data_IF_319906579123
#
_entry.id   IF_319906579123
#
_cell.length_a   1.000
_cell.length_b   1.000
_cell.length_c   1.000
_cell.angle_alpha   90.00
_cell.angle_beta   90.00
_cell.angle_gamma   90.00
#
_symmetry.space_group_name_H-M   'P 1'
#
loop_
_entity.id
_entity.type
_entity.pdbx_description
1 polymer ?
#
# COMPACT_ATOMS: atom_id res chain seq x y z
N UNK A 1 47.01 -22.85 -10.33
CA UNK A 1 46.62 -21.65 -11.53
C UNK A 1 45.32 -22.88 -12.21
N UNK A 2 44.48 -23.00 -11.36
CA UNK A 2 43.33 -23.69 -12.37
C UNK A 2 42.69 -22.76 -13.12
N UNK A 3 42.61 -22.90 -14.56
CA UNK A 3 42.29 -22.77 -16.15
C UNK A 3 41.30 -21.59 -15.65
N UNK A 4 41.19 -20.52 -15.81
CA UNK A 4 39.75 -20.10 -16.42
C UNK A 4 39.23 -20.38 -17.43
N UNK A 5 38.50 -21.22 -17.11
CA UNK A 5 37.51 -21.64 -18.08
C UNK A 5 36.63 -20.29 -18.65
N UNK A 6 36.71 -20.16 -20.34
CA UNK A 6 35.64 -19.30 -20.75
C UNK A 6 34.30 -19.41 -19.90
N UNK A 7 33.95 -18.79 -19.05
CA UNK A 7 32.43 -18.34 -18.65
C UNK A 7 31.86 -17.87 -19.41
N UNK A 8 31.32 -19.05 -20.05
CA UNK A 8 29.97 -19.00 -20.75
C UNK A 8 29.28 -18.29 -22.07
N UNK A 9 29.02 -18.45 -22.97
CA UNK A 9 28.58 -17.97 -24.47
C UNK A 9 26.92 -18.59 -23.95
N UNK A 10 25.89 -17.16 -23.58
CA UNK A 10 24.71 -17.78 -23.95
C UNK A 10 24.15 -18.42 -22.78
N UNK A 11 24.44 -17.73 -21.26
CA UNK A 11 23.71 -17.75 -19.74
C UNK A 11 23.61 -16.96 -19.46
N UNK A 12 22.01 -16.50 -18.63
CA UNK A 12 21.85 -15.79 -17.96
C UNK A 12 22.59 -15.89 -16.46
N UNK A 13 23.48 -14.51 -16.15
CA UNK A 13 23.84 -14.58 -14.78
C UNK A 13 23.19 -13.45 -13.92
N UNK A 14 22.96 -14.22 -12.27
CA UNK A 14 21.83 -13.73 -11.51
C UNK A 14 22.62 -12.44 -10.55
N UNK A 15 22.17 -11.38 -10.56
CA UNK A 15 22.70 -10.59 -9.85
C UNK A 15 21.81 -10.26 -8.67
N UNK A 16 22.36 -10.41 -7.59
CA UNK A 16 21.36 -10.19 -6.03
C UNK A 16 21.86 -9.56 -5.82
N UNK A 17 21.38 -7.97 -5.03
CA UNK A 17 21.55 -6.92 -4.81
C UNK A 17 21.16 -6.75 -3.43
N UNK A 18 22.12 -6.42 -2.24
CA UNK A 18 20.94 -6.35 -0.92
C UNK A 18 21.52 -4.46 -0.87
N UNK A 19 20.15 -3.68 -1.19
CA UNK A 19 20.42 -2.29 -1.18
C UNK A 19 19.63 -1.87 0.34
N UNK A 20 20.47 -0.87 1.07
CA UNK A 20 21.02 -0.14 1.68
C UNK A 20 20.62 1.43 1.49
N UNK A 21 20.95 2.42 2.42
CA UNK A 21 20.60 3.48 2.32
C UNK A 21 21.99 4.37 1.75
N UNK A 22 23.37 3.65 2.25
CA UNK A 22 24.70 4.19 1.85
C UNK A 22 25.65 3.50 1.25
N UNK A 23 25.31 2.06 0.87
CA UNK A 23 25.96 1.19 0.24
C UNK A 23 25.25 -0.17 -0.48
N UNK A 24 25.22 -0.73 -1.11
CA UNK A 24 24.93 -2.01 -1.88
C UNK A 24 25.59 -3.45 -1.69
N UNK A 25 25.13 -4.81 -1.46
CA UNK A 25 26.24 -5.48 -1.10
C UNK A 25 25.92 -6.59 -2.82
N UNK A 26 27.08 -7.02 -3.46
CA UNK A 26 26.25 -7.45 -4.91
C UNK A 26 26.92 -8.73 -4.26
N UNK A 27 26.35 -10.03 -5.13
CA UNK A 27 26.97 -11.30 -5.65
C UNK A 27 26.30 -11.52 -6.97
N UNK A 28 26.93 -12.27 -8.02
CA UNK A 28 26.65 -12.49 -8.84
C UNK A 28 26.95 -14.29 -8.77
N UNK A 29 25.44 -15.20 -9.66
CA UNK A 29 25.36 -16.29 -9.39
C UNK A 29 25.23 -17.17 -10.63
N UNK A 30 25.77 -17.99 -11.21
CA UNK A 30 26.05 -18.90 -12.17
C UNK A 30 25.15 -20.09 -11.43
N UNK A 31 23.80 -20.51 -12.40
CA UNK A 31 23.10 -21.32 -12.29
C UNK A 31 23.87 -22.63 -12.22
N UNK A 32 24.62 -22.75 -13.16
CA UNK A 32 24.92 -23.82 -14.44
C UNK A 32 26.33 -24.96 -13.28
N UNK A 33 27.17 -23.51 -13.03
CA UNK A 33 28.50 -24.26 -12.25
C UNK A 33 28.04 -23.85 -10.67
N UNK A 34 26.81 -23.81 -10.79
CA UNK A 34 26.00 -23.18 -9.03
C UNK A 34 27.37 -22.99 -8.49
N UNK A 35 27.59 -21.49 -8.94
CA UNK A 35 28.86 -20.96 -8.33
C UNK A 35 28.64 -19.37 -7.81
N UNK A 36 28.81 -19.10 -7.22
CA UNK A 36 29.28 -17.38 -6.56
C UNK A 36 30.57 -17.20 -7.00
N UNK A 37 30.28 -15.61 -7.73
CA UNK A 37 31.72 -14.78 -8.22
C UNK A 37 31.41 -13.57 -8.09
N UNK A 38 32.53 -12.53 -8.38
CA UNK A 38 31.84 -10.92 -8.40
C UNK A 38 31.55 -10.52 -7.08
N UNK A 39 31.88 -10.89 -5.72
CA UNK A 39 31.16 -10.49 -4.84
C UNK A 39 31.91 -9.05 -4.22
N UNK A 40 31.09 -7.87 -4.18
CA UNK A 40 31.45 -6.76 -3.35
C UNK A 40 30.75 -6.11 -2.91
N UNK A 41 31.18 -5.18 -1.75
CA UNK A 41 30.47 -4.08 -1.21
C UNK A 41 30.92 -2.79 -1.66
N UNK A 42 29.61 -2.26 -2.32
CA UNK A 42 29.37 -1.16 -3.29
C UNK A 42 29.05 0.15 -2.28
N UNK A 43 29.34 1.63 -2.37
CA UNK A 43 28.86 2.47 -2.52
C UNK A 43 27.23 2.62 -3.09
N UNK A 44 26.27 2.87 -2.41
CA UNK A 44 24.80 3.57 -3.01
C UNK A 44 25.21 4.42 -4.36
N UNK A 45 24.55 3.95 -5.29
CA UNK A 45 24.01 4.71 -6.67
C UNK A 45 24.14 3.84 -7.76
N UNK A 46 23.53 4.19 -8.17
CA UNK A 46 23.02 3.83 -10.33
C UNK A 46 24.79 3.39 -11.10
N UNK A 47 24.87 4.78 -11.30
CA UNK A 47 26.10 4.37 -11.97
C UNK A 47 27.51 4.28 -11.48
N UNK A 48 27.54 3.80 -9.68
CA UNK A 48 28.87 3.04 -9.68
C UNK A 48 28.25 1.43 -9.56
N UNK A 49 26.83 1.10 -9.71
CA UNK A 49 26.41 -0.51 -9.53
C UNK A 49 27.06 -0.41 -11.02
N UNK A 50 26.45 0.53 -12.29
CA UNK A 50 26.68 -0.23 -13.86
C UNK A 50 28.47 0.23 -14.28
N UNK A 51 29.35 0.67 -13.56
CA UNK A 51 30.50 0.89 -13.69
C UNK A 51 31.38 -0.88 -13.12
N UNK A 52 30.45 -1.26 -12.08
CA UNK A 52 31.05 -2.40 -11.70
C UNK A 52 30.52 -3.54 -12.29
N UNK A 53 29.31 -3.58 -13.13
CA UNK A 53 28.87 -4.46 -13.98
C UNK A 53 29.50 -4.47 -15.19
N UNK A 54 29.79 -3.47 -15.46
CA UNK A 54 30.70 -3.25 -16.94
C UNK A 54 32.42 -3.90 -16.45
N UNK A 55 32.63 -3.48 -15.56
CA UNK A 55 34.35 -4.35 -14.70
C UNK A 55 34.00 -5.66 -14.75
N UNK A 56 33.02 -6.17 -14.23
CA UNK A 56 33.08 -7.36 -13.86
C UNK A 56 32.73 -8.42 -15.52
N UNK A 57 32.15 -8.00 -16.09
CA UNK A 57 31.95 -8.25 -17.83
C UNK A 57 33.69 -8.12 -18.43
N UNK A 58 34.37 -7.45 -18.21
CA UNK A 58 35.71 -7.70 -18.82
C UNK A 58 36.37 -8.59 -17.40
N UNK A 59 36.16 -8.32 -16.28
CA UNK A 59 37.55 -9.30 -15.44
C UNK A 59 37.04 -10.97 -15.65
N UNK A 60 35.46 -11.09 -15.63
CA UNK A 60 35.26 -12.45 -16.00
C UNK A 60 34.76 -12.74 -17.35
N UNK A 61 35.11 -11.86 -18.18
CA UNK A 61 34.44 -12.54 -19.79
C UNK A 61 33.38 -12.63 -19.93
N UNK A 62 32.21 -12.11 -19.05
CA UNK A 62 31.08 -12.34 -19.45
C UNK A 62 30.45 -12.06 -20.74
N UNK A 63 29.64 -13.26 -20.99
CA UNK A 63 28.63 -12.68 -22.62
C UNK A 63 27.31 -12.38 -22.65
N UNK A 64 26.80 -13.41 -21.39
CA UNK A 64 25.36 -13.44 -21.20
C UNK A 64 24.50 -12.52 -20.69
N UNK A 65 23.56 -12.38 -20.26
CA UNK A 65 22.37 -11.74 -20.28
C UNK A 65 22.43 -11.42 -19.02
N UNK A 66 22.07 -10.25 -17.78
CA UNK A 66 22.31 -9.95 -16.51
C UNK A 66 20.62 -9.87 -16.14
N UNK A 67 20.71 -10.42 -15.23
CA UNK A 67 19.14 -10.35 -14.24
C UNK A 67 19.29 -10.29 -13.13
N UNK A 68 19.22 -8.80 -13.11
CA UNK A 68 19.37 -8.37 -11.37
C UNK A 68 17.97 -8.20 -10.28
N UNK A 69 18.93 -8.50 -9.31
CA UNK A 69 17.17 -8.19 -8.52
C UNK A 69 17.65 -7.67 -6.98
N UNK A 70 16.45 -7.08 -6.36
CA UNK A 70 17.18 -6.93 -5.13
C UNK A 70 15.23 -6.74 -4.46
N UNK A 71 15.93 -6.79 -2.49
CA UNK A 71 14.44 -6.91 -2.23
C UNK A 71 13.53 -5.63 -2.03
N UNK A 72 12.28 -5.63 -1.93
CA UNK A 72 11.71 -3.79 -1.94
C UNK A 72 11.79 -3.83 -0.47
N UNK A 73 12.24 -2.81 -0.29
CA UNK A 73 12.34 -1.85 0.94
C UNK A 73 12.35 -0.41 1.02
N UNK A 74 12.95 0.36 2.09
CA UNK A 74 12.56 2.00 2.31
C UNK A 74 13.37 2.80 0.70
N UNK A 75 14.51 1.71 0.45
CA UNK A 75 15.59 2.47 -0.63
C UNK A 75 14.10 2.82 -2.19
N UNK A 76 13.04 1.91 -2.02
CA UNK A 76 12.19 2.45 -3.06
C UNK A 76 12.68 2.28 -4.50
N UNK A 77 12.66 2.30 -5.77
CA UNK A 77 12.76 1.86 -7.15
C UNK A 77 13.49 3.10 -7.41
N UNK A 78 13.91 3.44 -7.35
CA UNK A 78 15.69 4.52 -7.94
C UNK A 78 16.60 3.68 -8.77
N UNK A 79 17.02 2.73 -7.83
CA UNK A 79 18.21 1.64 -8.58
C UNK A 79 17.56 0.87 -9.61
N UNK A 80 16.34 0.52 -9.53
CA UNK A 80 15.98 -0.38 -10.29
C UNK A 80 15.75 0.38 -11.68
N UNK A 81 15.00 1.67 -11.76
CA UNK A 81 14.93 2.88 -12.68
C UNK A 81 16.11 3.01 -13.18
N UNK A 82 16.88 3.23 -12.94
CA UNK A 82 18.57 3.68 -13.14
C UNK A 82 18.88 2.86 -13.98
N UNK A 83 19.19 1.39 -13.40
CA UNK A 83 19.74 0.08 -14.40
C UNK A 83 19.01 -0.29 -15.49
N UNK A 84 17.54 0.20 -15.36
CA UNK A 84 17.02 -0.19 -16.20
C UNK A 84 16.96 1.00 -17.62
N UNK A 85 17.01 2.03 -17.46
CA UNK A 85 17.83 3.23 -18.16
C UNK A 85 19.19 3.20 -18.86
N UNK A 86 20.06 1.92 -18.49
CA UNK A 86 21.24 1.28 -18.82
C UNK A 86 21.03 0.37 -19.76
N UNK A 87 20.05 -0.36 -19.54
CA UNK A 87 19.88 -1.39 -20.58
C UNK A 87 19.83 -2.97 -19.79
N UNK A 88 19.70 -2.39 -18.33
CA UNK A 88 19.93 -4.35 -17.85
C UNK A 88 18.56 -4.28 -17.55
N UNK A 89 18.07 -5.53 -17.20
CA UNK A 89 16.81 -6.08 -16.60
C UNK A 89 17.23 -6.58 -15.26
N UNK A 90 16.04 -5.58 -14.71
CA UNK A 90 16.69 -5.39 -13.12
C UNK A 90 14.83 -5.77 -12.61
N UNK A 91 14.88 -6.52 -11.46
CA UNK A 91 13.39 -6.81 -10.98
C UNK A 91 13.90 -6.40 -9.66
N UNK A 92 12.40 -6.02 -9.02
CA UNK A 92 12.39 -6.03 -7.22
C UNK A 92 11.32 -7.10 -6.98
N UNK A 93 11.86 -7.56 -5.80
CA UNK A 93 11.27 -9.13 -5.33
C UNK A 93 9.95 -8.23 -4.26
N UNK A 94 9.58 -9.13 -4.12
CA UNK A 94 8.30 -9.20 -2.81
C UNK A 94 9.03 -9.72 -1.51
N UNK A 95 9.21 -8.90 -0.99
CA UNK A 95 9.99 -9.47 0.96
C UNK A 95 9.40 -11.09 1.32
N UNK A 96 8.06 -11.31 1.17
CA UNK A 96 6.96 -12.43 1.62
C UNK A 96 7.48 -14.03 0.76
N UNK A 97 8.15 -13.29 -0.14
CA UNK A 97 8.22 -14.74 -1.24
C UNK A 97 10.05 -15.17 -0.94
N UNK A 98 10.56 -14.37 -0.97
CA UNK A 98 12.28 -14.99 -0.50
C UNK A 98 12.10 -16.29 0.76
N UNK A 99 12.78 -16.77 0.37
CA UNK A 99 12.77 -18.05 1.55
C UNK A 99 13.61 -17.71 2.41
N UNK A 100 13.89 -18.20 3.38
CA UNK A 100 15.12 -18.04 4.66
C UNK A 100 14.94 -19.44 5.15
N UNK A 101 16.17 -19.89 5.18
CA UNK A 101 16.72 -20.91 5.48
C UNK A 101 16.33 -20.70 7.14
N UNK A 102 15.39 -21.97 7.68
CA UNK A 102 15.06 -21.68 9.06
C UNK A 102 16.56 -22.39 9.73
N UNK A 103 16.93 -21.57 10.87
CA UNK A 103 18.30 -21.92 11.58
C UNK A 103 19.28 -21.23 11.52
N UNK A 104 19.69 -20.65 10.27
CA UNK A 104 20.85 -19.41 10.18
C UNK A 104 20.36 -18.15 10.82
N UNK A 105 21.09 -18.24 12.03
CA UNK A 105 21.23 -17.19 13.09
C UNK A 105 21.97 -16.18 12.45
N UNK A 106 23.29 -16.06 11.69
CA UNK A 106 23.96 -15.13 11.01
C UNK A 106 23.42 -14.13 9.74
N UNK A 107 22.99 -13.62 10.25
CA UNK A 107 22.45 -12.59 8.95
C UNK A 107 23.63 -11.62 8.75
N UNK A 108 24.33 -11.61 7.35
CA UNK A 108 25.18 -10.51 6.66
C UNK A 108 24.73 -10.03 5.53
N UNK A 109 25.28 -8.67 5.13
CA UNK A 109 24.70 -8.08 3.75
C UNK A 109 25.23 -9.11 2.80
N UNK A 110 26.63 -9.30 2.69
CA UNK A 110 26.92 -10.48 1.61
C UNK A 110 25.73 -11.87 1.19
N UNK A 111 25.69 -12.74 2.78
CA UNK A 111 24.36 -14.09 2.33
C UNK A 111 23.37 -13.42 1.85
N UNK A 112 22.97 -11.75 2.52
CA UNK A 112 21.62 -11.52 1.82
C UNK A 112 21.85 -11.50 0.87
N UNK A 113 22.85 -10.59 -0.50
CA UNK A 113 23.37 -10.66 -1.40
C UNK A 113 22.92 -11.87 -2.50
N UNK A 114 23.80 -13.24 -1.85
CA UNK A 114 23.62 -14.57 -2.37
C UNK A 114 22.68 -14.94 -2.19
N UNK A 115 21.67 -15.18 -1.24
CA UNK A 115 20.36 -15.78 -1.21
C UNK A 115 19.36 -15.21 -2.29
N UNK A 116 19.71 -13.88 -2.45
CA UNK A 116 18.87 -12.58 -3.52
C UNK A 116 19.31 -13.13 -4.72
N UNK A 117 20.68 -13.81 -5.51
CA UNK A 117 20.82 -14.60 -6.65
C UNK A 117 20.18 -15.76 -6.88
N UNK A 118 20.62 -16.91 -5.84
CA UNK A 118 19.91 -18.11 -5.84
C UNK A 118 18.34 -17.73 -6.21
N UNK A 119 17.65 -16.99 -5.19
CA UNK A 119 15.62 -16.62 -5.64
C UNK A 119 15.69 -16.19 -6.88
N UNK A 120 16.41 -15.27 -7.42
CA UNK A 120 16.32 -14.88 -8.59
C UNK A 120 16.54 -16.44 -9.96
N UNK A 121 17.63 -16.85 -9.63
CA UNK A 121 17.98 -18.49 -10.91
C UNK A 121 16.93 -19.36 -10.37
N UNK A 122 16.09 -19.15 -9.09
CA UNK A 122 15.14 -20.37 -9.01
C UNK A 122 14.19 -19.57 -9.24
N UNK A 123 13.52 -18.73 -9.85
CA UNK A 123 12.12 -18.26 -10.11
C UNK A 123 11.38 -18.02 -8.97
N UNK A 124 11.75 -18.26 -7.53
CA UNK A 124 11.45 -18.58 -6.42
C UNK A 124 10.78 -16.97 -5.98
N UNK A 125 10.25 -15.79 -6.52
CA UNK A 125 9.74 -14.50 -6.33
C UNK A 125 8.61 -14.27 -7.02
N UNK A 126 7.93 -13.54 -6.05
CA UNK A 126 7.55 -12.33 -6.89
C UNK A 126 7.78 -10.96 -7.05
N UNK A 127 7.41 -10.36 -8.65
CA UNK A 127 7.91 -9.18 -8.80
C UNK A 127 7.12 -8.23 -8.40
N UNK A 128 7.32 -7.11 -7.47
CA UNK A 128 6.62 -5.96 -7.23
C UNK A 128 6.71 -5.08 -8.38
N UNK A 129 5.56 -4.35 -8.68
CA UNK A 129 4.73 -3.71 -9.69
C UNK A 129 6.11 -2.52 -9.60
N UNK A 130 6.76 -1.85 -10.75
CA UNK A 130 7.21 -0.76 -11.00
C UNK A 130 6.34 0.16 -10.99
N UNK A 131 5.46 0.86 -10.23
CA UNK A 131 4.79 2.39 -10.45
C UNK A 131 5.33 3.33 -12.01
N UNK A 132 4.83 3.92 -12.64
CA UNK A 132 4.93 5.14 -13.26
C UNK A 132 5.47 5.58 -12.11
N UNK A 133 6.43 6.58 -12.71
CA UNK A 133 6.83 7.99 -11.78
C UNK A 133 5.55 9.16 -11.06
N UNK A 134 4.98 9.50 -11.87
CA UNK A 134 3.75 10.06 -11.88
C UNK A 134 2.79 9.87 -10.59
N UNK A 135 2.86 7.90 -10.97
CA UNK A 135 1.71 7.14 -9.60
C UNK A 135 2.15 7.67 -8.67
N UNK A 136 3.79 7.24 -8.69
CA UNK A 136 4.50 6.83 -7.24
C UNK A 136 4.71 8.47 -6.26
N UNK A 137 4.84 9.75 -7.17
CA UNK A 137 4.80 10.86 -6.45
C UNK A 137 3.20 11.16 -6.20
N UNK A 138 2.38 10.87 -6.76
CA UNK A 138 0.69 10.84 -6.40
C UNK A 138 -0.03 10.18 -5.22
N UNK A 139 0.77 8.96 -5.07
CA UNK A 139 0.36 8.04 -4.14
C UNK A 139 1.17 8.50 -2.71
N UNK A 140 2.74 8.97 -2.72
CA UNK A 140 3.18 9.71 -1.90
C UNK A 140 2.45 10.93 -1.27
N UNK A 141 1.98 11.99 -2.00
CA UNK A 141 1.06 12.81 -2.03
C UNK A 141 0.25 12.37 -0.44
N UNK A 142 -0.74 11.53 -1.27
CA UNK A 142 -1.89 10.93 -0.66
C UNK A 142 -1.35 10.26 0.94
N UNK A 143 -0.79 9.57 0.79
CA UNK A 143 -0.06 8.71 1.73
C UNK A 143 0.52 10.15 3.09
N UNK A 144 0.87 11.35 2.66
CA UNK A 144 1.08 12.43 3.31
C UNK A 144 -0.29 12.83 3.86
N UNK A 145 -1.20 12.88 3.45
CA UNK A 145 -2.28 13.67 4.00
C UNK A 145 -2.83 12.41 4.96
N UNK A 146 -2.29 11.24 4.80
CA UNK A 146 -3.08 9.98 5.31
C UNK A 146 -2.35 10.41 6.34
N UNK A 147 -0.95 10.41 6.34
CA UNK A 147 0.17 10.57 8.16
C UNK A 147 -0.64 12.05 8.53
N UNK A 148 -0.98 12.78 8.19
CA UNK A 148 -1.45 13.88 8.81
C UNK A 148 -2.63 13.70 9.23
N UNK A 149 -3.56 13.03 9.15
CA UNK A 149 -4.85 12.51 9.69
C UNK A 149 -4.99 11.65 10.71
N UNK A 150 -3.79 10.91 10.82
CA UNK A 150 -3.35 10.27 12.23
C UNK A 150 -2.51 11.20 13.29
N UNK A 151 -2.11 12.21 12.67
CA UNK A 151 -1.30 13.47 13.54
C UNK A 151 -2.85 13.86 13.97
N UNK A 152 -3.62 14.57 13.80
CA UNK A 152 -4.86 14.99 13.79
C UNK A 152 -5.73 14.09 14.80
N UNK A 153 -5.94 13.37 14.52
CA UNK A 153 -6.67 12.07 15.54
C UNK A 153 -6.12 12.34 16.83
N UNK A 154 -4.40 11.60 16.93
CA UNK A 154 -3.59 12.21 18.22
C UNK A 154 -4.06 13.46 18.87
N UNK A 155 -3.52 14.14 18.12
CA UNK A 155 -3.93 16.31 18.51
C UNK A 155 -5.39 16.21 19.34
N UNK A 156 -6.29 15.89 18.88
CA UNK A 156 -7.61 15.50 19.32
C UNK A 156 -8.10 14.40 20.62
N UNK A 157 -7.08 13.59 20.48
CA UNK A 157 -7.39 12.44 21.74
C UNK A 157 -5.87 13.04 23.04
N UNK A 158 -5.29 14.07 22.34
CA UNK A 158 -4.45 14.75 23.26
C UNK A 158 -5.38 15.83 24.34
N UNK A 159 -5.84 16.78 23.12
CA UNK A 159 -6.44 17.62 23.95
C UNK A 159 -7.60 17.33 25.02
N UNK A 160 -8.48 16.34 24.41
CA UNK A 160 -9.77 15.77 25.43
C UNK A 160 -8.91 14.86 26.51
N UNK A 161 -7.86 14.33 26.40
CA UNK A 161 -7.05 14.18 27.70
C UNK A 161 -6.84 14.98 28.86
N UNK A 162 -6.08 16.08 28.24
CA UNK A 162 -5.69 17.35 28.96
C UNK A 162 -6.63 17.64 29.37
N UNK A 163 -8.06 18.22 29.22
CA UNK A 163 -9.28 18.65 29.54
C UNK A 163 -10.21 17.68 30.59
N UNK A 164 -10.04 16.67 30.41
CA UNK A 164 -10.15 15.80 31.62
C UNK A 164 -9.45 15.68 32.54
N UNK A 165 -8.00 15.63 32.31
CA UNK A 165 -7.16 16.01 33.83
C UNK A 165 -7.17 17.25 34.45
N UNK A 166 -7.90 18.24 33.80
CA UNK A 166 -7.52 19.59 34.33
C UNK A 166 -9.27 19.70 35.30
N UNK A 167 -10.32 18.66 35.13
CA UNK A 167 -11.10 18.44 35.43
C UNK A 167 -12.19 19.61 34.85
N UNK A 168 -12.20 19.70 33.36
CA UNK A 168 -12.78 20.69 32.70
C UNK A 168 -13.76 19.46 31.43
N UNK A 169 -14.02 17.92 31.83
CA UNK A 169 -14.54 17.54 30.24
C UNK A 169 -15.60 18.63 29.83
N UNK A 170 -15.86 18.27 28.98
CA UNK A 170 -16.99 18.52 28.00
C UNK A 170 -18.71 18.27 28.85
N UNK A 171 -19.44 19.04 28.78
CA UNK A 171 -20.63 19.22 30.28
C UNK A 171 -21.78 17.92 29.45
N UNK A 172 -21.64 17.92 27.80
CA UNK A 172 -23.03 17.89 27.42
C UNK A 172 -23.12 16.03 27.23
N UNK A 173 -24.08 15.62 27.20
CA UNK A 173 -23.62 14.08 26.58
C UNK A 173 -23.97 14.63 24.62
N UNK A 174 -22.87 13.55 24.14
CA UNK A 174 -23.05 13.75 22.76
C UNK A 174 -21.71 13.41 21.58
N UNK A 175 -21.55 13.82 20.80
CA UNK A 175 -20.51 13.40 19.93
C UNK A 175 -19.84 14.38 20.27
N UNK A 176 -18.20 14.20 20.73
CA UNK A 176 -17.20 14.95 19.93
C UNK A 176 -16.99 15.85 18.72
N UNK A 177 -16.46 16.79 18.43
CA UNK A 177 -15.97 17.59 17.24
C UNK A 177 -17.25 18.26 16.15
N UNK A 178 -18.20 18.14 16.86
CA UNK A 178 -19.25 18.89 16.31
C UNK A 178 -19.76 20.22 16.40
N UNK A 179 -20.42 20.96 15.34
CA UNK A 179 -20.04 22.47 15.77
C UNK A 179 -20.77 22.61 17.30
N UNK A 180 -21.23 22.21 18.01
CA UNK A 180 -21.29 22.54 19.49
C UNK A 180 -20.41 22.10 20.28
N UNK A 181 -19.40 21.28 19.78
CA UNK A 181 -18.56 21.13 20.98
C UNK A 181 -17.26 21.73 20.29
N UNK A 182 -17.34 22.25 19.46
CA UNK A 182 -16.59 23.45 18.81
C UNK A 182 -16.74 24.56 19.71
N UNK A 183 -17.58 25.35 19.35
CA UNK A 183 -18.34 26.48 20.35
C UNK A 183 -17.86 26.27 21.29
N UNK A 184 -18.26 25.51 22.34
CA UNK A 184 -17.61 25.20 23.54
C UNK A 184 -16.13 24.87 23.31
N UNK A 185 -15.57 24.69 23.37
CA UNK A 185 -14.15 24.39 22.83
C UNK A 185 -13.49 25.95 22.71
N UNK A 186 -14.24 26.82 22.40
CA UNK A 186 -13.51 28.42 21.92
C UNK A 186 -13.97 28.80 23.34
N UNK A 187 -15.18 28.46 24.00
CA UNK A 187 -15.33 29.22 25.47
C UNK A 187 -14.33 28.76 26.59
N UNK A 188 -14.08 27.97 26.50
CA UNK A 188 -12.96 27.56 27.53
C UNK A 188 -11.58 28.43 27.65
N UNK A 189 -11.50 28.54 29.21
CA UNK A 189 -10.44 29.17 29.79
C UNK A 189 -10.75 28.65 31.26
N UNK A 190 -8.79 29.50 31.41
CA UNK A 190 -8.51 29.15 32.61
C UNK A 190 -7.71 30.22 33.28
N UNK A 191 -7.87 30.47 34.87
CA UNK A 191 -7.60 30.87 35.59
C UNK A 191 -5.80 30.99 35.80
N UNK A 192 -5.27 30.00 35.38
CA UNK A 192 -3.95 29.33 35.84
C UNK A 192 -3.45 29.65 34.41
N UNK A 193 -2.07 30.39 34.24
CA UNK A 193 -1.77 31.50 32.97
C UNK A 193 -1.06 29.54 32.35
N UNK A 194 -0.41 28.68 32.73
CA UNK A 194 0.07 27.84 32.80
C UNK A 194 -0.70 26.32 31.56
N UNK A 195 -2.07 26.51 32.63
CA UNK A 195 -2.92 25.85 31.66
C UNK A 195 -3.29 26.33 30.81
N UNK A 196 -3.71 27.66 30.49
CA UNK A 196 -4.25 28.90 29.43
C UNK A 196 -3.65 28.33 28.15
N UNK A 197 -2.24 28.11 28.31
CA UNK A 197 -0.79 28.39 27.30
C UNK A 197 -1.09 27.03 26.86
N UNK A 198 -1.30 25.97 27.79
CA UNK A 198 -1.42 24.44 27.23
C UNK A 198 -2.33 23.80 26.75
N UNK A 199 -3.94 24.78 27.14
CA UNK A 199 -4.99 24.35 26.13
C UNK A 199 -5.07 25.31 24.32
N UNK A 200 -4.19 26.81 24.69
CA UNK A 200 -4.20 27.49 23.51
C UNK A 200 -3.37 26.52 22.28
N UNK A 201 -2.54 26.00 22.89
CA UNK A 201 -1.54 24.89 22.34
C UNK A 201 -2.02 24.03 21.41
N UNK A 202 -2.48 23.11 22.18
CA UNK A 202 -3.51 22.05 22.14
C UNK A 202 -4.40 22.50 21.35
N UNK A 203 -4.92 23.14 21.19
CA UNK A 203 -6.22 23.61 20.22
C UNK A 203 -6.03 24.18 19.29
N UNK A 204 -5.03 25.00 18.82
CA UNK A 204 -4.19 25.67 18.11
C UNK A 204 -4.26 24.39 17.24
N UNK A 205 -2.88 23.61 17.74
CA UNK A 205 -2.24 22.37 16.71
C UNK A 205 -3.61 21.70 15.86
N UNK A 206 -4.80 21.37 16.61
CA UNK A 206 -5.86 20.97 15.90
C UNK A 206 -6.45 21.66 14.93
N UNK A 207 -6.69 22.66 14.71
CA UNK A 207 -6.76 23.57 13.90
C UNK A 207 -6.14 23.32 13.23
N UNK A 208 -4.84 23.54 13.01
CA UNK A 208 -3.73 23.30 12.05
C UNK A 208 -3.66 22.83 11.38
N UNK A 209 -3.58 21.20 12.14
CA UNK A 209 -3.87 19.99 11.36
C UNK A 209 -4.92 20.17 10.16
N UNK A 210 -6.46 20.48 11.08
CA UNK A 210 -7.01 20.79 10.08
C UNK A 210 -7.28 21.32 8.79
N UNK A 211 -6.71 22.78 9.01
CA UNK A 211 -6.37 23.49 7.61
C UNK A 211 -5.21 22.94 6.88
N UNK A 212 -4.32 22.25 7.43
CA UNK A 212 -3.59 21.47 6.61
C UNK A 212 -4.20 20.82 5.52
N UNK A 213 -4.78 19.52 6.66
CA UNK A 213 -5.64 18.89 5.83
C UNK A 213 -6.44 18.84 4.64
N UNK A 214 -7.34 20.20 5.10
CA UNK A 214 -8.20 20.98 3.88
C UNK A 214 -7.77 21.15 2.95
N UNK A 215 -6.37 21.52 2.77
CA UNK A 215 -5.67 22.04 1.58
C UNK A 215 -5.19 21.03 0.88
N UNK A 216 -4.40 19.90 1.73
CA UNK A 216 -4.30 18.82 0.49
C UNK A 216 -5.25 18.31 -0.19
N UNK A 217 -6.83 17.99 0.67
CA UNK A 217 -7.90 17.37 0.02
C UNK A 217 -8.00 18.24 -1.27
N UNK A 218 -8.23 19.71 -1.30
CA UNK A 218 -8.52 20.45 -2.20
C UNK A 218 -7.53 20.14 -3.32
N UNK A 219 -6.39 20.11 -3.38
CA UNK A 219 -4.89 19.47 -4.13
C UNK A 219 -5.52 17.84 -4.54
N UNK A 220 -5.85 16.71 -3.58
CA UNK A 220 -5.99 15.63 -4.42
C UNK A 220 -7.29 15.92 -5.08
N UNK A 221 -8.66 16.51 -4.91
CA UNK A 221 -9.42 16.88 -6.30
C UNK A 221 -9.29 17.58 -7.48
N UNK A 222 -8.25 18.44 -7.13
CA UNK A 222 -7.67 18.72 -8.67
C UNK A 222 -7.11 17.82 -9.56
N UNK A 223 -6.28 17.18 -8.39
CA UNK A 223 -5.30 15.64 -9.33
C UNK A 223 -6.21 14.60 -9.46
N UNK A 224 -7.07 14.54 -9.09
CA UNK A 224 -7.92 13.41 -9.59
C UNK A 224 -9.11 13.68 -10.58
N UNK A 225 -9.57 15.13 -10.92
CA UNK A 225 -9.70 15.82 -12.19
C UNK A 225 -8.63 15.85 -13.38
N UNK A 226 -7.33 15.20 -13.40
CA UNK A 226 -6.82 14.87 -14.62
C UNK A 226 -6.69 14.21 -14.94
N UNK A 227 -6.56 13.86 -16.70
CA UNK A 227 -7.33 12.79 -17.48
C UNK A 227 -6.62 11.62 -17.14
N UNK A 228 -5.41 11.35 -16.61
CA UNK A 228 -4.63 10.64 -16.02
C UNK A 228 -5.70 9.97 -15.36
N UNK A 229 -6.40 10.39 -14.45
CA UNK A 229 -7.00 9.87 -13.17
C UNK A 229 -8.51 9.57 -13.30
N UNK A 230 -8.98 10.57 -13.92
CA UNK A 230 -10.99 10.68 -13.99
C UNK A 230 -11.05 9.81 -14.04
N UNK A 231 -11.34 9.01 -15.24
CA UNK A 231 -11.95 8.08 -15.40
C UNK A 231 -11.90 7.20 -14.39
N UNK A 232 -10.84 6.80 -14.22
CA UNK A 232 -10.86 5.56 -13.10
C UNK A 232 -11.40 6.07 -11.43
N UNK A 233 -10.91 8.11 -11.38
CA UNK A 233 -11.69 7.86 -9.88
C UNK A 233 -13.28 8.48 -9.92
N UNK A 234 -13.80 8.70 -11.40
CA UNK A 234 -15.02 9.17 -11.29
C UNK A 234 -15.81 7.71 -11.16
N UNK A 235 -15.22 6.27 -11.77
CA UNK A 235 -16.31 5.05 -11.67
C UNK A 235 -16.03 4.91 -9.83
N UNK A 236 -14.74 5.00 -9.32
CA UNK A 236 -14.64 4.30 -8.15
C UNK A 236 -15.71 4.99 -6.92
N UNK A 237 -15.77 6.85 -7.39
CA UNK A 237 -16.76 6.95 -6.02
C UNK A 237 -18.35 6.92 -6.66
N UNK A 238 -18.50 6.05 -7.23
CA UNK A 238 -20.26 5.66 -7.52
C UNK A 238 -20.26 4.90 -6.24
N UNK A 239 -19.54 4.11 -5.85
CA UNK A 239 -19.29 3.49 -4.79
C UNK A 239 -20.16 4.16 -3.39
N UNK A 240 -20.77 4.00 -2.69
CA UNK A 240 -21.31 4.83 -1.59
C UNK A 240 -20.22 5.09 -0.19
N UNK A 241 -19.45 4.54 -0.61
CA UNK A 241 -18.27 4.19 0.69
C UNK A 241 -17.32 4.85 0.82
N UNK A 242 -16.81 5.42 -1.08
CA UNK A 242 -15.36 5.93 -1.62
C UNK A 242 -15.47 7.31 -1.98
N UNK A 243 -14.92 7.75 -1.83
CA UNK A 243 -14.93 9.42 -1.89
C UNK A 243 -13.42 10.01 -2.89
N UNK A 244 -13.63 10.84 -3.21
CA UNK A 244 -12.15 11.44 -4.41
C UNK A 244 -10.93 10.98 -3.30
N UNK A 245 -10.85 11.19 -2.21
CA UNK A 245 -9.69 11.23 -1.93
C UNK A 245 -9.19 9.39 -1.77
N UNK A 246 -10.00 8.34 -1.39
CA UNK A 246 -9.88 6.97 -1.42
C UNK A 246 -9.59 6.46 -2.91
N UNK A 247 -10.56 7.06 -3.70
CA UNK A 247 -10.56 6.34 -5.28
C UNK A 247 -9.09 6.86 -5.70
N UNK A 248 -8.77 8.04 -5.70
CA UNK A 248 -7.33 8.51 -6.08
C UNK A 248 -6.27 7.38 -5.19
N UNK A 249 -5.94 7.63 -4.19
CA UNK A 249 -5.11 6.58 -2.84
C UNK A 249 -5.46 5.14 -3.58
N UNK A 250 -6.47 4.35 -3.97
CA UNK A 250 -6.79 3.28 -4.40
C UNK A 250 -6.33 3.11 -6.09
N UNK A 251 -6.09 4.29 -7.09
CA UNK A 251 -5.39 4.14 -8.00
C UNK A 251 -4.43 3.96 -8.39
N UNK A 252 -3.49 4.82 -7.65
CA UNK A 252 -2.51 5.26 -7.17
C UNK A 252 -1.50 4.02 -6.42
N UNK A 253 -2.46 3.42 -5.51
CA UNK A 253 -1.52 2.48 -5.01
C UNK A 253 -1.42 0.95 -5.68
N UNK A 254 -2.48 0.79 -6.76
CA UNK A 254 -2.51 -0.65 -7.58
C UNK A 254 -1.47 -0.03 -8.99
N UNK A 255 -2.07 1.02 -9.23
CA UNK A 255 -1.53 1.38 -10.64
C UNK A 255 -1.79 0.52 -11.89
N UNK A 256 -1.76 -0.71 -12.58
CA UNK A 256 -2.05 -1.60 -13.07
C UNK A 256 -3.23 -2.72 -12.41
N UNK A 257 -4.95 -2.23 -12.58
CA UNK A 257 -5.68 -3.48 -12.16
C UNK A 257 -5.51 -4.70 -12.93
N UNK A 258 -4.90 -4.64 -14.25
CA UNK A 258 -5.32 -5.57 -15.43
C UNK A 258 -3.78 -7.06 -15.33
N UNK A 259 -2.81 -6.57 -14.05
CA UNK A 259 -1.83 -7.36 -13.67
C UNK A 259 -2.47 -8.44 -12.89
N UNK A 260 -3.85 -8.31 -12.57
CA UNK A 260 -4.82 -9.43 -12.05
C UNK A 260 -5.50 -9.97 -12.60
N UNK A 261 -5.56 -11.62 -13.36
CA UNK A 261 -6.69 -12.21 -14.06
C UNK A 261 -7.71 -12.34 -13.05
N UNK A 262 -7.99 -12.11 -11.87
CA UNK A 262 -9.00 -12.68 -10.86
C UNK A 262 -9.08 -11.76 -9.92
N UNK A 263 -10.51 -11.02 -9.72
CA UNK A 263 -10.55 -10.55 -8.31
C UNK A 263 -10.32 -11.35 -7.37
N UNK A 264 -10.48 -12.75 -7.29
CA UNK A 264 -9.41 -13.47 -6.05
C UNK A 264 -8.37 -13.10 -6.30
N UNK A 265 -7.80 -13.29 -7.04
CA UNK A 265 -6.03 -13.30 -7.09
C UNK A 265 -5.83 -11.27 -6.97
N UNK A 266 -6.52 -10.81 -6.86
CA UNK A 266 -6.93 -8.83 -6.78
C UNK A 266 -6.97 -9.27 -4.96
N UNK A 267 -7.94 -10.20 -4.55
CA UNK A 267 -8.52 -9.63 -3.01
C UNK A 267 -7.42 -10.65 -2.04
N UNK A 268 -6.78 -11.52 -3.28
CA UNK A 268 -5.46 -12.20 -2.18
C UNK A 268 -3.97 -11.29 -1.82
N UNK A 269 -3.69 -10.91 -3.27
CA UNK A 269 -2.84 -9.35 -3.07
C UNK A 269 -2.71 -8.53 -1.80
N UNK A 270 -4.00 -8.21 -1.99
CA UNK A 270 -4.13 -7.16 -0.85
C UNK A 270 -4.27 -8.02 0.73
N UNK A 271 -4.35 -8.74 0.59
CA UNK A 271 -4.30 -9.84 1.96
C UNK A 271 -5.70 -9.96 2.86
N UNK A 272 -6.72 -9.72 1.77
CA UNK A 272 -8.06 -9.95 2.55
C UNK A 272 -8.66 -11.59 2.38
N UNK A 273 -8.15 -12.18 2.20
CA UNK A 273 -8.16 -13.75 1.74
C UNK A 273 -7.96 -13.96 3.37
N UNK A 274 -8.94 -15.41 3.49
CA UNK A 274 -8.26 -16.17 5.03
C UNK A 274 -7.49 -16.99 4.49
N UNK A 275 -6.88 -17.45 5.82
CA UNK A 275 -5.52 -18.07 5.76
C UNK A 275 -6.26 -19.59 5.64
N UNK A 276 -5.84 -20.23 4.94
CA UNK A 276 -6.71 -22.00 5.15
C UNK A 276 -5.27 -23.06 5.22
N UNK A 277 -5.82 -23.64 6.10
CA UNK A 277 -5.19 -24.62 6.75
C UNK A 277 -5.73 -26.28 6.26
N UNK A 278 -5.46 -27.34 5.62
CA UNK A 278 -6.34 -28.26 4.81
C UNK A 278 -5.72 -28.88 5.16
N UNK A 279 -5.68 -30.46 5.70
CA UNK A 279 -5.35 -31.96 5.72
C UNK A 279 -6.27 -32.91 5.30
N UNK A 280 -6.35 -33.29 3.96
CA UNK A 280 -7.40 -34.30 4.06
C UNK A 280 -8.70 -33.66 3.71
N UNK A 281 -9.88 -34.21 4.63
CA UNK A 281 -11.06 -33.70 4.35
C UNK A 281 -11.05 -32.68 5.26
N UNK A 282 -10.66 -32.34 6.10
CA UNK A 282 -10.25 -30.76 6.94
C UNK A 282 -10.50 -29.92 6.52
N UNK A 283 -11.08 -29.05 5.96
CA UNK A 283 -10.95 -26.96 6.07
C UNK A 283 -10.82 -26.41 7.23
N UNK A 284 -9.53 -26.06 7.29
CA UNK A 284 -9.85 -24.71 8.71
C UNK A 284 -9.58 -23.66 8.15
N UNK A 285 -10.15 -22.86 8.00
CA UNK A 285 -10.10 -21.14 7.89
C UNK A 285 -9.82 -20.39 9.27
N UNK A 286 -8.58 -19.28 8.57
CA UNK A 286 -8.43 -18.59 10.00
C UNK A 286 -8.78 -17.31 9.34
N UNK A 287 -7.76 -16.35 10.32
CA UNK A 287 -8.00 -15.37 10.47
C UNK A 287 -7.02 -14.57 9.02
N UNK A 288 -7.48 -13.17 8.20
CA UNK A 288 -7.11 -12.89 6.92
C UNK A 288 -5.26 -13.00 6.85
N UNK A 289 -5.24 -13.21 5.87
CA UNK A 289 -3.02 -13.31 5.73
C UNK A 289 -2.76 -12.14 6.04
N UNK A 290 -3.35 -10.76 5.45
CA UNK A 290 -2.65 -9.91 6.04
C UNK A 290 -1.25 -9.47 5.19
N UNK A 291 -0.96 -10.19 4.15
CA UNK A 291 0.30 -9.98 3.36
C UNK A 291 -0.43 -9.01 2.10
N UNK A 292 0.49 -8.20 1.96
CA UNK A 292 0.73 -7.33 0.72
C UNK A 292 0.21 -6.10 1.22
N UNK A 293 -0.29 -4.82 0.71
CA UNK A 293 -0.57 -3.53 1.31
C UNK A 293 -1.35 -3.25 2.38
N UNK A 294 -0.83 -2.59 3.93
CA UNK A 294 -1.71 -2.60 4.57
C UNK A 294 -2.44 -1.33 4.48
N UNK A 295 -2.01 -0.33 3.51
CA UNK A 295 -2.65 0.91 3.53
C UNK A 295 -4.23 0.66 2.69
N UNK A 296 -3.88 0.02 1.57
CA UNK A 296 -5.02 -0.36 0.77
C UNK A 296 -6.43 -0.97 1.91
N UNK A 297 -5.74 -2.39 2.21
CA UNK A 297 -6.57 -2.91 3.56
C UNK A 297 -7.12 -2.08 4.35
N UNK A 298 -6.92 -1.07 5.04
CA UNK A 298 -6.92 0.09 5.69
C UNK A 298 -8.29 0.98 5.02
N UNK A 299 -7.74 1.70 3.53
CA UNK A 299 -8.73 2.43 2.86
C UNK A 299 -9.97 1.50 2.42
N UNK A 300 -9.94 0.51 2.33
CA UNK A 300 -11.18 -0.20 1.52
C UNK A 300 -11.88 -0.83 2.74
N UNK A 301 -11.60 -1.35 4.12
CA UNK A 301 -12.35 -1.36 5.65
C UNK A 301 -13.00 0.05 6.13
N UNK A 302 -12.06 1.08 5.79
CA UNK A 302 -12.99 2.31 6.18
C UNK A 302 -14.13 2.83 5.09
N UNK A 303 -13.92 2.80 3.84
CA UNK A 303 -14.53 2.46 2.65
C UNK A 303 -16.44 1.38 2.51
N UNK A 304 -15.95 0.39 3.21
CA UNK A 304 -16.76 -0.65 3.63
C UNK A 304 -17.65 -0.18 4.97
N UNK A 305 -16.92 0.02 6.14
CA UNK A 305 -17.86 0.89 6.96
C UNK A 305 -18.45 2.12 6.47
N UNK A 306 -18.20 3.00 5.58
CA UNK A 306 -19.01 4.30 4.98
C UNK A 306 -20.35 3.80 3.87
N UNK A 307 -20.27 1.92 3.87
CA UNK A 307 -20.93 1.75 2.46
C UNK A 307 -21.90 0.72 4.13
N UNK A 308 -21.76 0.55 4.99
CA UNK A 308 -22.67 -0.18 5.97
C UNK A 308 -23.41 0.43 6.60
N UNK A 309 -22.67 2.24 7.09
CA UNK A 309 -23.60 2.80 7.56
C UNK A 309 -24.45 3.63 6.72
N UNK A 310 -24.45 3.56 5.03
CA UNK A 310 -25.48 4.61 4.38
C UNK A 310 -26.78 3.89 4.05
N UNK A 311 -27.55 5.03 3.68
CA UNK A 311 -29.04 4.32 4.09
C UNK A 311 -29.37 3.45 2.94
N UNK A 312 -30.16 1.88 3.30
CA UNK A 312 -30.24 1.21 2.42
C UNK A 312 -31.50 1.11 1.29
N UNK A 313 -31.89 2.67 1.13
CA UNK A 313 -33.47 2.53 0.82
C UNK A 313 -33.41 4.05 0.11
N UNK A 314 -32.52 4.97 0.53
CA UNK A 314 -32.02 6.02 -0.26
C UNK A 314 -30.34 6.50 -0.47
N UNK A 315 -30.69 7.15 -1.91
CA UNK A 315 -28.87 7.92 -2.14
C UNK A 315 -28.98 8.62 -1.15
N UNK A 316 -27.85 9.13 -0.50
CA UNK A 316 -27.32 10.81 -0.25
C UNK A 316 -27.30 11.83 -1.26
N UNK A 317 -27.44 12.68 -1.48
CA UNK A 317 -27.63 13.96 -2.70
C UNK A 317 -25.62 14.02 -3.09
N UNK A 318 -24.78 13.55 -2.05
CA UNK A 318 -23.23 13.39 -2.20
C UNK A 318 -23.00 12.25 -3.25
N UNK A 319 -23.69 10.92 -2.66
CA UNK A 319 -23.65 10.11 -3.90
C UNK A 319 -24.26 10.56 -4.71
N UNK A 320 -25.75 11.07 -5.08
CA UNK A 320 -26.29 11.27 -6.43
C UNK A 320 -25.08 12.20 -6.99
N UNK A 321 -24.30 13.30 -6.49
CA UNK A 321 -23.91 14.09 -7.27
C UNK A 321 -22.49 13.72 -8.03
N UNK A 322 -21.78 12.58 -7.11
CA UNK A 322 -20.77 12.01 -7.41
C UNK A 322 -21.33 10.94 -8.75
N UNK A 323 -22.21 10.21 -8.80
CA UNK A 323 -22.57 9.21 -10.00
C UNK A 323 -23.33 10.11 -11.18
N UNK A 324 -23.35 11.16 -11.20
CA UNK A 324 -23.50 12.20 -12.14
C UNK A 324 -22.65 12.63 -13.63
N UNK A 325 -22.85 11.92 -14.53
CA UNK A 325 -22.22 11.84 -15.60
C UNK A 325 -21.28 10.49 -15.81
N UNK A 326 -21.85 10.05 -14.90
CA UNK A 326 -21.59 8.10 -15.24
C UNK A 326 -22.53 7.86 -16.18
N UNK A 327 -22.05 6.24 -17.15
CA UNK A 327 -22.54 5.48 -17.34
C UNK A 327 -23.83 4.67 -16.62
N UNK A 328 -25.07 4.64 -16.85
CA UNK A 328 -25.89 3.78 -16.07
C UNK A 328 -25.43 2.13 -15.50
N UNK A 329 -24.83 1.62 -16.75
CA UNK A 329 -24.06 0.55 -16.03
C UNK A 329 -23.07 0.66 -15.09
N UNK A 330 -22.12 1.02 -15.09
CA UNK A 330 -21.28 1.58 -13.83
C UNK A 330 -22.05 2.15 -12.65
N UNK A 331 -23.27 3.15 -12.60
CA UNK A 331 -23.75 3.36 -11.36
C UNK A 331 -24.82 2.32 -11.22
N UNK A 332 -25.17 1.63 -12.23
CA UNK A 332 -25.81 -0.36 -11.64
C UNK A 332 -25.25 -0.81 -10.90
N UNK A 333 -23.84 -1.20 -11.47
CA UNK A 333 -22.66 -1.94 -10.80
C UNK A 333 -22.32 -1.83 -9.37
N UNK A 334 -22.09 -0.22 -9.28
CA UNK A 334 -21.68 0.60 -8.17
C UNK A 334 -22.77 -0.23 -7.09
N UNK A 335 -24.09 0.51 -7.05
CA UNK A 335 -25.02 0.25 -6.57
C UNK A 335 -25.54 -1.14 -6.43
N UNK A 336 -25.54 -2.17 -7.03
CA UNK A 336 -25.48 -3.37 -6.75
C UNK A 336 -24.28 -4.29 -5.81
N UNK A 337 -23.09 -3.79 -5.99
CA UNK A 337 -22.27 -3.85 -5.13
C UNK A 337 -22.17 -3.29 -3.63
N UNK A 338 -22.96 -2.10 -3.80
CA UNK A 338 -22.92 -1.43 -2.08
C UNK A 338 -24.14 -2.01 -1.21
N UNK A 339 -25.62 -2.56 -1.82
CA UNK A 339 -25.86 -3.58 -1.46
C UNK A 339 -25.58 -4.58 -1.12
N UNK A 340 -25.01 -5.09 -2.54
CA UNK A 340 -24.37 -6.73 -1.72
C UNK A 340 -23.81 -6.79 -0.36
N UNK A 341 -22.31 -5.79 -0.44
CA UNK A 341 -21.82 -5.92 0.72
C UNK A 341 -22.40 -5.44 1.85
N UNK A 342 -23.48 -4.57 1.86
CA UNK A 342 -24.38 -4.28 3.15
C UNK A 342 -24.99 -5.52 3.62
N UNK A 343 -25.50 -6.55 2.98
CA UNK A 343 -26.54 -7.71 2.93
C UNK A 343 -25.65 -8.88 3.82
N UNK A 344 -24.48 -8.80 2.73
CA UNK A 344 -23.10 -9.84 3.66
C UNK A 344 -22.75 -9.34 5.19
N UNK A 345 -22.61 -8.08 4.90
CA UNK A 345 -22.61 -7.55 6.74
C UNK A 345 -23.61 -8.00 7.75
N UNK A 346 -24.47 -7.63 7.31
CA UNK A 346 -25.89 -7.85 8.11
C UNK A 346 -25.74 -9.24 7.81
N UNK A 347 -26.02 -10.15 7.44
CA UNK A 347 -26.44 -11.61 7.27
C UNK A 347 -24.93 -12.05 8.33
N UNK A 348 -23.92 -11.71 8.29
CA UNK A 348 -22.60 -12.29 8.79
C UNK A 348 -22.97 -11.70 10.85
N UNK A 349 -23.05 -10.39 10.75
CA UNK A 349 -23.62 -9.91 12.23
C UNK A 349 -24.87 -11.05 12.83
N UNK A 350 -25.94 -10.72 11.52
CA UNK A 350 -27.22 -12.05 12.63
C UNK A 350 -26.57 -13.20 13.11
N UNK A 351 -25.27 -14.19 11.82
CA UNK A 351 -25.14 -15.27 12.25
C UNK A 351 -24.16 -15.05 13.54
N UNK A 352 -23.83 -13.83 14.49
CA UNK A 352 -23.21 -13.90 15.48
C UNK A 352 -21.43 -13.93 15.30
N UNK A 353 -21.23 -13.66 14.09
CA UNK A 353 -19.78 -12.81 13.82
C UNK A 353 -19.38 -11.36 14.41
N UNK A 354 -18.12 -11.29 14.62
CA UNK A 354 -17.96 -10.49 15.12
C UNK A 354 -18.04 -8.99 14.17
N UNK A 355 -18.42 -7.73 14.59
CA UNK A 355 -18.22 -6.99 13.80
C UNK A 355 -17.02 -6.31 12.35
N UNK A 356 -15.78 -6.81 13.12
CA UNK A 356 -14.35 -6.64 12.59
C UNK A 356 -14.34 -7.58 11.52
N UNK A 357 -14.80 -9.19 11.75
CA UNK A 357 -14.59 -10.14 10.51
C UNK A 357 -15.79 -9.65 9.74
N UNK A 358 -17.05 -9.39 10.07
CA UNK A 358 -18.33 -9.00 9.07
C UNK A 358 -17.70 -8.05 8.14
N UNK A 359 -17.02 -6.89 8.74
CA UNK A 359 -16.67 -5.52 8.16
C UNK A 359 -15.70 -6.26 7.09
N UNK A 360 -14.42 -7.38 7.37
CA UNK A 360 -13.41 -7.53 6.58
C UNK A 360 -13.83 -8.45 5.27
N UNK A 361 -15.15 -9.51 5.87
CA UNK A 361 -15.29 -10.13 4.44
C UNK A 361 -16.46 -9.38 3.57
N UNK A 362 -16.99 -7.79 3.71
CA UNK A 362 -17.41 -6.73 3.47
C UNK A 362 -16.33 -6.19 2.75
N UNK A 363 -14.97 -5.61 2.98
CA UNK A 363 -13.78 -5.26 2.30
C UNK A 363 -13.57 -6.05 1.74
N UNK A 364 -13.08 -7.49 1.39
CA UNK A 364 -12.96 -8.64 0.02
C UNK A 364 -14.18 -8.47 -0.89
N UNK A 365 -15.30 -8.04 -0.13
CA UNK A 365 -16.15 -8.30 -1.38
C UNK A 365 -16.20 -7.05 -2.48
N UNK A 366 -15.99 -5.69 -1.38
CA UNK A 366 -15.66 -4.27 -2.00
C UNK A 366 -14.68 -4.44 -3.34
N UNK A 367 -13.18 -4.98 -2.76
CA UNK A 367 -11.79 -5.34 -3.58
C UNK A 367 -12.61 -6.20 -5.22
N UNK A 368 -13.25 -6.90 -5.00
CA UNK A 368 -13.74 -7.73 -6.24
C UNK A 368 -14.61 -6.81 -7.12
N UNK A 369 -15.65 -6.35 -6.68
CA UNK A 369 -16.25 -5.13 -7.12
C UNK A 369 -15.51 -4.15 -8.11
N UNK A 370 -14.76 -3.67 -6.93
CA UNK A 370 -13.42 -2.61 -7.96
C UNK A 370 -12.57 -2.92 -8.59
N UNK A 371 -12.24 -4.46 -8.62
CA UNK A 371 -11.28 -5.21 -9.94
C UNK A 371 -12.19 -4.69 -10.91
N UNK A 372 -13.56 -5.75 -10.93
CA UNK A 372 -14.38 -5.94 -12.18
C UNK A 372 -14.81 -4.64 -12.51
N UNK A 373 -14.57 -3.37 -11.68
CA UNK A 373 -15.13 -1.64 -11.96
C UNK A 373 -14.05 -1.16 -13.00
N UNK A 374 -12.72 -1.55 -12.84
CA UNK A 374 -11.52 -1.44 -12.74
C UNK A 374 -10.91 -2.27 -14.27
N UNK A 375 -11.85 -3.40 -14.49
CA UNK A 375 -11.10 -3.84 -15.83
C UNK A 375 -12.05 -3.90 -16.26
N UNK A 376 -13.54 -3.51 -16.46
CA UNK A 376 -14.43 -3.73 -16.78
C UNK A 376 -15.54 -4.69 -17.19
N UNK A 377 -14.99 -5.42 -16.09
CA UNK A 377 -16.14 -6.94 -16.03
C UNK A 377 -17.43 -6.51 -15.13
N UNK A 378 -17.92 -5.89 -15.84
CA UNK A 378 -19.08 -4.96 -14.76
C UNK A 378 -20.59 -5.62 -15.27
N UNK A 379 -20.37 -6.77 -15.99
CA UNK A 379 -21.85 -7.68 -16.07
C UNK A 379 -23.07 -7.77 -15.08
#
# INVERSE_FOLDING_TARGET
MQSRRSLMKDSVIYVGIDVHKDTNSVCMYDRQDNAFFAEAKLDAGTDIMVRYLEKAVKDYGLSGEFLLGYEAGPTGYGLCRGLKKHGYNCVIMAPTTIRKASGDKVKTDRKDARLLSVTLASDGYRKVYLPDPSDESTKEFTRTRNTLKGHLKKAKQNLLSFLLRVGMPYPESGNYWTDKHRNWLNTVSFNNRMLQLSFDTLWQEVKDLEAKIANLDATIEEIANEDRYKDKVDKLVCFSGIQTHTALSIVCEIGDFKRFATAEQFSSYLGLCPSQDSSGKTQRYGSITKCGNNRLRLLLTEATKGIKRSNPYAKSKRLLLRQQGQSPSVIAYADKGSKRIKQKIAKLERNGKPANVATMAGARELSCFIWGMMTGNIA
#
